data_IF_944068111711
#
_entry.id   IF_944068111711
#
_cell.length_a   1.000
_cell.length_b   1.000
_cell.length_c   1.000
_cell.angle_alpha   90.00
_cell.angle_beta   90.00
_cell.angle_gamma   90.00
#
_symmetry.space_group_name_H-M   'P 1'
#
loop_
_entity.id
_entity.type
_entity.pdbx_description
1 polymer ?
#
# COMPACT_ATOMS: atom_id res chain seq x y z
N UNK A 1 17.38 -8.61 -14.02
CA UNK A 1 16.28 -7.66 -14.09
C UNK A 1 14.93 -8.34 -14.87
N UNK A 2 14.93 -9.26 -13.50
CA UNK A 2 13.24 -9.86 -14.24
C UNK A 2 11.94 -8.85 -13.55
N UNK A 3 11.98 -8.39 -12.54
CA UNK A 3 11.09 -7.71 -12.07
C UNK A 3 9.88 -6.67 -12.57
N UNK A 4 10.62 -6.38 -13.97
CA UNK A 4 9.62 -5.00 -14.55
C UNK A 4 9.01 -5.35 -15.98
N UNK A 5 8.98 -6.33 -15.62
CA UNK A 5 7.47 -7.19 -16.54
C UNK A 5 5.92 -6.99 -16.10
N UNK A 6 6.14 -7.15 -15.20
CA UNK A 6 4.63 -6.96 -14.60
C UNK A 6 3.89 -5.42 -14.64
N UNK A 7 2.47 -5.63 -15.53
CA UNK A 7 2.03 -4.41 -15.95
C UNK A 7 0.97 -4.47 -14.96
N UNK A 8 -0.02 -5.31 -14.55
CA UNK A 8 -1.13 -5.38 -13.30
C UNK A 8 -0.59 -6.21 -12.09
N UNK A 9 -1.07 -5.61 -11.33
CA UNK A 9 -1.01 -6.32 -9.59
C UNK A 9 -2.37 -5.64 -8.89
N UNK A 10 -2.82 -6.81 -8.42
CA UNK A 10 -4.10 -7.10 -7.83
C UNK A 10 -4.18 -8.05 -6.46
N UNK A 11 -4.20 -7.64 -5.53
CA UNK A 11 -4.00 -8.00 -4.27
C UNK A 11 -5.61 -8.05 -3.69
N UNK A 12 -6.29 -9.29 -3.78
CA UNK A 12 -7.83 -9.61 -4.03
C UNK A 12 -7.89 -10.53 -2.46
N UNK A 13 -8.63 -9.40 -1.33
CA UNK A 13 -8.73 -10.01 0.44
C UNK A 13 -7.48 -10.69 0.84
N UNK A 14 -5.99 -9.55 0.26
CA UNK A 14 -5.53 -9.69 0.87
C UNK A 14 -5.11 -9.26 2.64
N UNK A 15 -4.76 -9.79 3.30
CA UNK A 15 -4.07 -9.56 4.49
C UNK A 15 -3.10 -8.92 4.85
N UNK A 16 -2.97 -7.39 5.13
CA UNK A 16 -1.73 -7.25 4.74
C UNK A 16 -1.45 -6.07 6.36
N UNK A 17 -0.34 -6.67 6.91
CA UNK A 17 -0.36 -6.51 8.10
C UNK A 17 0.56 -5.05 8.27
N UNK A 18 1.42 -4.68 7.61
CA UNK A 18 2.28 -3.75 7.17
C UNK A 18 2.06 -3.37 5.79
N UNK A 19 1.68 -2.19 5.83
CA UNK A 19 1.81 -1.45 4.50
C UNK A 19 2.88 -0.89 4.30
N UNK A 20 4.16 -0.58 4.50
CA UNK A 20 5.67 -0.25 4.91
C UNK A 20 6.04 -1.22 3.73
N UNK A 21 6.02 -2.85 4.27
CA UNK A 21 6.45 -3.68 3.40
C UNK A 21 5.81 -3.42 1.90
N UNK A 22 4.76 -3.78 1.96
CA UNK A 22 3.78 -3.88 0.75
C UNK A 22 4.24 -2.69 -0.44
N UNK A 23 4.70 -1.37 -0.22
CA UNK A 23 4.99 -0.53 -0.76
C UNK A 23 6.64 -0.71 -0.84
N UNK A 24 7.23 -1.21 -0.14
CA UNK A 24 8.52 -1.70 -0.43
C UNK A 24 9.06 -2.77 -1.55
N UNK A 25 8.23 -3.34 -1.77
CA UNK A 25 8.51 -4.05 -2.91
C UNK A 25 7.93 -3.45 -4.04
N UNK A 26 6.23 -2.96 -4.22
CA UNK A 26 6.13 -1.80 -5.54
C UNK A 26 6.61 -1.02 -6.44
N UNK A 27 7.82 -0.37 -5.37
CA UNK A 27 8.68 0.39 -5.87
C UNK A 27 9.53 0.06 -7.21
N UNK A 28 9.60 -1.62 -7.01
CA UNK A 28 10.33 -1.72 -7.88
C UNK A 28 9.82 -2.51 -9.16
N UNK A 29 8.63 -2.02 -8.92
CA UNK A 29 7.30 -2.85 -10.46
C UNK A 29 7.37 -1.23 -11.23
N UNK A 30 8.67 -1.22 -12.26
CA UNK A 30 8.45 0.38 -12.61
C UNK A 30 7.84 0.62 -13.98
N UNK A 31 7.49 -0.56 -14.71
CA UNK A 31 6.53 -0.81 -15.75
C UNK A 31 5.06 -1.10 -14.99
N UNK A 32 4.74 -0.74 -14.09
CA UNK A 32 3.16 -1.54 -13.50
C UNK A 32 2.54 -0.34 -13.88
N UNK A 33 1.45 -0.86 -14.47
CA UNK A 33 0.46 0.02 -14.98
C UNK A 33 -1.20 0.21 -14.47
N UNK A 34 -1.45 -0.97 -13.70
CA UNK A 34 -2.41 -1.25 -12.97
C UNK A 34 -2.03 -1.76 -11.52
N UNK A 35 -2.31 -1.12 -10.63
CA UNK A 35 -2.24 -1.62 -9.24
C UNK A 35 -3.73 -1.30 -8.26
N UNK A 36 -3.89 -2.41 -7.68
CA UNK A 36 -5.45 -2.67 -6.95
C UNK A 36 -4.97 -3.36 -5.86
N UNK A 37 -5.60 -2.82 -4.77
CA UNK A 37 -5.50 -3.10 -3.48
C UNK A 37 -7.25 -3.35 -3.39
N UNK A 38 -7.89 -4.87 -3.50
CA UNK A 38 -9.39 -4.98 -3.58
C UNK A 38 -9.53 -5.78 -2.67
N UNK A 39 -10.15 -5.42 -1.41
CA UNK A 39 -10.64 -5.22 -0.01
C UNK A 39 -9.73 -6.44 0.78
N UNK A 40 -8.93 -5.21 0.54
CA UNK A 40 -7.49 -5.91 0.95
C UNK A 40 -7.84 -5.66 2.89
N UNK A 41 -7.73 -6.66 4.17
CA UNK A 41 -7.66 -6.51 4.63
C UNK A 41 -6.27 -6.14 5.73
N UNK A 42 -6.55 -5.38 6.78
CA UNK A 42 -5.35 -4.38 7.43
C UNK A 42 -6.20 -4.56 9.09
N UNK A 43 -4.83 -4.80 10.18
CA UNK A 43 -6.03 -4.84 11.51
C UNK A 43 -5.82 -3.51 11.92
N UNK A 44 -6.80 -2.64 12.50
CA UNK A 44 -6.92 -1.63 12.79
C UNK A 44 -6.28 -1.03 14.05
N UNK A 45 -5.67 -1.87 14.85
CA UNK A 45 -4.61 -1.70 15.64
C UNK A 45 -3.49 -1.14 15.00
N UNK A 46 -3.24 -2.24 14.06
CA UNK A 46 -1.80 -1.44 13.45
C UNK A 46 -1.93 -0.43 12.75
N UNK A 47 -3.21 0.11 12.28
CA UNK A 47 -2.87 1.08 11.72
C UNK A 47 -3.07 2.58 12.38
N UNK A 48 -3.79 2.23 13.91
CA UNK A 48 -4.43 3.34 14.51
C UNK A 48 -3.48 3.59 15.50
N UNK A 49 -2.73 2.64 16.21
CA UNK A 49 -1.77 2.50 16.99
C UNK A 49 -0.52 2.20 17.21
N UNK A 50 -0.41 2.67 15.60
CA UNK A 50 1.45 2.67 15.37
C UNK A 50 1.59 3.96 15.38
N UNK A 51 1.36 4.85 15.93
CA UNK A 51 1.39 6.04 16.86
C UNK A 51 3.05 5.96 17.41
N UNK A 52 3.12 4.69 17.87
CA UNK A 52 4.14 4.63 18.82
C UNK A 52 4.89 3.14 18.83
N UNK A 53 4.15 2.56 17.74
CA UNK A 53 5.28 1.39 17.13
C UNK A 53 5.66 2.02 15.42
N UNK A 54 6.73 2.39 15.68
CA UNK A 54 7.42 3.17 14.55
C UNK A 54 7.72 1.92 12.88
N UNK A 55 6.96 0.91 12.67
CA UNK A 55 7.40 0.23 12.19
C UNK A 55 6.53 0.17 10.77
N UNK A 56 5.56 1.00 10.49
CA UNK A 56 4.75 1.09 9.19
C UNK A 56 5.06 2.82 8.61
N UNK A 57 3.83 2.55 7.53
CA UNK A 57 3.65 4.11 6.79
C UNK A 57 3.74 5.04 7.62
N UNK A 58 3.48 5.24 8.60
CA UNK A 58 3.62 6.68 9.73
C UNK A 58 5.00 6.31 10.40
N UNK A 59 6.53 5.70 10.14
CA UNK A 59 7.56 5.94 10.76
C UNK A 59 8.19 7.12 9.61
N UNK A 60 8.15 8.30 10.57
CA UNK A 60 9.05 9.09 9.94
C UNK A 60 10.47 9.28 9.85
N UNK A 61 11.42 8.06 10.20
CA UNK A 61 12.76 7.16 9.82
C UNK A 61 12.69 6.73 8.81
N UNK A 62 11.43 6.48 8.00
CA UNK A 62 11.10 5.54 6.73
C UNK A 62 10.61 6.30 5.85
N UNK A 63 11.22 7.27 5.04
CA UNK A 63 10.53 8.04 4.52
C UNK A 63 10.48 7.15 2.70
N UNK A 64 8.76 6.77 3.06
CA UNK A 64 8.53 5.48 1.98
C UNK A 64 8.04 7.07 0.59
N UNK A 65 7.38 7.91 0.82
CA UNK A 65 7.29 9.17 -0.38
C UNK A 65 8.83 9.51 -0.87
N UNK A 66 10.03 9.55 -0.90
CA UNK A 66 10.92 10.29 -1.02
C UNK A 66 11.33 8.97 -2.39
N UNK A 67 10.84 8.12 -2.14
CA UNK A 67 11.63 6.61 -3.19
C UNK A 67 10.47 6.09 -4.32
N UNK A 68 8.81 6.32 -3.58
CA UNK A 68 7.78 5.44 -3.90
C UNK A 68 7.51 6.33 -5.28
N UNK A 69 8.44 6.24 -6.59
CA UNK A 69 7.81 6.54 -7.68
C UNK A 69 7.11 5.70 -8.96
N UNK A 70 6.10 4.97 -9.07
CA UNK A 70 5.62 4.54 -10.13
C UNK A 70 5.37 5.03 -11.52
N UNK A 71 6.69 5.27 -12.56
CA UNK A 71 6.24 6.25 -13.70
C UNK A 71 5.42 6.12 -14.83
N UNK A 72 4.59 4.28 -14.84
CA UNK A 72 3.75 3.90 -15.69
C UNK A 72 2.13 3.48 -14.88
N UNK A 73 1.78 3.81 -13.76
CA UNK A 73 0.26 3.73 -12.98
C UNK A 73 -0.07 4.91 -13.91
N UNK A 74 -1.22 3.83 -14.65
CA UNK A 74 -2.92 4.50 -15.19
C UNK A 74 -3.56 4.38 -14.36
N UNK A 75 -4.03 3.38 -13.03
CA UNK A 75 -4.68 2.87 -12.74
C UNK A 75 -4.57 2.52 -11.12
N UNK A 76 -5.13 3.02 -10.41
CA UNK A 76 -4.88 2.66 -9.03
C UNK A 76 -6.49 2.65 -8.28
N UNK A 77 -6.69 1.62 -7.46
CA UNK A 77 -7.62 1.26 -6.75
C UNK A 77 -7.44 0.99 -5.42
N UNK A 78 -7.20 1.73 -4.40
CA UNK A 78 -7.22 1.36 -3.07
C UNK A 78 -8.45 1.10 -1.72
N UNK A 79 -8.64 -0.28 -1.96
CA UNK A 79 -9.75 -0.57 -0.90
C UNK A 79 -9.41 -1.28 0.13
N UNK A 80 -9.35 -0.75 1.49
CA UNK A 80 -9.18 -1.78 2.56
C UNK A 80 -10.36 -1.54 3.88
N UNK A 81 -10.34 -2.58 4.09
CA UNK A 81 -11.18 -3.26 5.05
C UNK A 81 -10.27 -3.84 6.56
N UNK A 82 -11.01 -3.12 7.71
CA UNK A 82 -11.02 -4.25 8.77
C UNK A 82 -11.16 -4.99 9.15
N UNK A 83 -10.42 -6.02 10.24
CA UNK A 83 -10.93 -7.40 10.52
C UNK A 83 -12.46 -7.67 11.15
N UNK A 84 -12.79 -6.24 11.29
CA UNK A 84 -14.58 -7.02 11.51
C UNK A 84 -15.15 -6.48 10.13
N UNK A 85 -14.43 -6.04 9.17
CA UNK A 85 -15.37 -5.83 7.67
C UNK A 85 -15.59 -4.21 7.79
N UNK A 86 -15.37 -3.37 8.57
CA UNK A 86 -15.54 -1.86 7.78
C UNK A 86 -14.07 -1.22 7.32
N UNK A 87 -15.04 -0.29 6.55
CA UNK A 87 -14.22 0.19 5.50
C UNK A 87 -13.05 1.31 6.13
N UNK A 88 -11.97 1.11 6.05
CA UNK A 88 -10.87 1.82 6.32
C UNK A 88 -10.07 3.18 5.23
N UNK A 89 -11.27 3.74 5.35
CA UNK A 89 -11.17 5.29 3.72
C UNK A 89 -9.66 5.90 4.50
N UNK A 90 -9.54 5.97 5.55
CA UNK A 90 -8.22 7.49 6.12
C UNK A 90 -7.36 6.24 5.50
N UNK A 91 -7.02 4.67 5.62
CA UNK A 91 -5.93 4.56 5.11
C UNK A 91 -5.92 4.52 3.79
N UNK A 92 -7.24 4.03 2.95
CA UNK A 92 -7.39 3.96 1.46
C UNK A 92 -6.64 5.26 1.11
N UNK A 93 -7.15 6.52 1.53
CA UNK A 93 -6.74 7.77 1.32
C UNK A 93 -4.90 8.08 1.56
N UNK A 94 -4.55 7.54 2.61
CA UNK A 94 -2.92 8.22 2.36
C UNK A 94 -2.63 7.26 1.30
N UNK A 95 -2.40 5.89 1.26
CA UNK A 95 -2.13 5.04 0.39
C UNK A 95 -2.36 5.56 -0.81
N UNK A 96 -3.52 6.14 -1.42
CA UNK A 96 -3.50 6.52 -2.37
C UNK A 96 -2.61 7.56 -2.58
N UNK A 97 -2.46 8.61 -1.73
CA UNK A 97 -1.59 9.86 -1.99
C UNK A 97 -0.30 9.75 -2.18
N UNK A 98 0.57 8.44 -1.49
CA UNK A 98 1.65 8.34 -2.04
C UNK A 98 1.83 8.03 -3.10
N UNK A 99 0.91 6.49 -3.68
CA UNK A 99 1.56 6.04 -5.18
C UNK A 99 1.03 6.53 -6.34
N UNK A 100 0.71 8.17 -6.15
CA UNK A 100 0.18 9.14 -7.40
C UNK A 100 1.35 9.70 -7.12
#
# INVERSE_FOLDING_TARGET
>A
SQHNSLKTLILNNARINYNSNILSYIKYLQNLQELRFNRCICNRNVFFNNKYDKNDIFDEEKNYEEDLWLPNLKYLQVDYIDEKGEELNELSFILSSILI
#
